data_IF_561106113370
#
_entry.id   IF_561106113370
#
_cell.length_a   1.000
_cell.length_b   1.000
_cell.length_c   1.000
_cell.angle_alpha   90.00
_cell.angle_beta   90.00
_cell.angle_gamma   90.00
#
_symmetry.space_group_name_H-M   'P 1'
#
loop_
_entity.id
_entity.type
_entity.pdbx_description
1 polymer ?
#
# COMPACT_ATOMS: atom_id res chain seq x y z
N UNK A 1 -12.35 -8.37 -58.48
CA UNK A 1 -12.23 -8.60 -57.01
C UNK A 1 -11.22 -8.90 -56.37
N UNK A 2 -11.52 -7.88 -55.47
CA UNK A 2 -10.70 -7.69 -54.18
C UNK A 2 -10.90 -8.15 -53.29
N UNK A 3 -10.57 -8.53 -52.18
CA UNK A 3 -11.22 -8.84 -51.02
C UNK A 3 -10.55 -7.84 -50.14
N UNK A 4 -10.86 -7.01 -49.09
CA UNK A 4 -10.70 -6.08 -48.03
C UNK A 4 -10.40 -6.89 -46.98
N UNK A 5 -8.89 -6.59 -46.85
CA UNK A 5 -8.35 -7.06 -44.94
C UNK A 5 -9.37 -5.71 -44.42
N UNK A 6 -9.83 -6.57 -43.37
CA UNK A 6 -9.97 -5.71 -41.92
C UNK A 6 -8.51 -5.67 -41.15
N UNK A 7 -8.09 -4.74 -40.78
CA UNK A 7 -7.09 -4.00 -39.99
C UNK A 7 -7.60 -4.33 -38.00
N UNK A 8 -7.03 -5.33 -37.96
CA UNK A 8 -7.45 -5.36 -36.53
C UNK A 8 -6.43 -4.78 -35.96
N UNK A 9 -7.49 -3.39 -35.30
CA UNK A 9 -6.23 -2.46 -34.49
C UNK A 9 -5.72 -3.14 -32.93
N UNK A 10 -4.64 -3.32 -32.76
CA UNK A 10 -4.26 -4.02 -31.47
C UNK A 10 -4.09 -2.84 -30.47
N UNK A 11 -4.88 -2.60 -29.68
CA UNK A 11 -5.01 -1.45 -28.69
C UNK A 11 -3.73 -2.55 -28.04
N UNK A 12 -2.51 -1.97 -27.91
CA UNK A 12 -1.53 -1.82 -27.19
C UNK A 12 -1.83 -1.43 -25.66
N UNK A 13 -2.29 -1.75 -25.00
CA UNK A 13 -2.40 -0.89 -23.42
C UNK A 13 -0.60 -1.34 -22.98
N UNK A 14 -0.08 -0.05 -22.68
CA UNK A 14 0.76 0.46 -22.30
C UNK A 14 0.34 0.45 -20.53
N UNK A 15 0.46 -0.56 -19.85
CA UNK A 15 0.81 -0.65 -18.27
C UNK A 15 2.26 0.16 -18.19
N UNK A 16 2.06 1.71 -18.11
CA UNK A 16 3.81 2.10 -17.53
C UNK A 16 3.87 1.61 -15.80
N UNK A 17 4.83 -0.10 -16.05
CA UNK A 17 5.22 0.00 -15.17
C UNK A 17 6.21 1.33 -14.78
N UNK A 18 5.59 1.91 -13.99
CA UNK A 18 6.14 3.10 -12.84
C UNK A 18 6.96 1.81 -11.61
N UNK A 19 8.20 1.59 -12.64
CA UNK A 19 9.29 0.71 -11.43
C UNK A 19 9.41 1.51 -10.41
N UNK A 20 9.02 1.50 -9.23
CA UNK A 20 9.71 2.32 -8.11
C UNK A 20 10.87 1.85 -7.77
N UNK A 21 11.97 2.78 -8.07
CA UNK A 21 13.68 2.18 -7.60
C UNK A 21 13.29 1.27 -6.66
N UNK A 22 14.07 0.56 -6.32
CA UNK A 22 14.43 -0.52 -5.01
C UNK A 22 14.84 -0.08 -3.35
N UNK A 23 15.70 1.05 -3.98
CA UNK A 23 15.72 2.18 -3.05
C UNK A 23 14.65 2.69 -2.09
N UNK A 24 13.20 2.92 -2.63
CA UNK A 24 12.19 3.65 -1.87
C UNK A 24 11.39 2.61 -0.89
N UNK A 25 11.58 1.05 -1.28
CA UNK A 25 11.21 -0.25 -0.40
C UNK A 25 12.37 0.30 0.97
N UNK A 26 13.28 0.31 0.60
CA UNK A 26 14.48 0.73 1.99
C UNK A 26 13.86 1.70 3.03
N UNK A 27 13.05 1.05 4.38
CA UNK A 27 12.76 2.00 5.16
C UNK A 27 13.85 2.98 5.43
N UNK A 28 13.85 4.19 5.69
CA UNK A 28 14.42 5.03 5.91
C UNK A 28 15.07 4.86 7.32
N UNK A 29 16.44 4.59 7.42
CA UNK A 29 17.25 4.27 8.80
C UNK A 29 18.04 5.65 9.24
N UNK A 30 16.75 6.51 9.72
CA UNK A 30 16.72 7.92 10.15
C UNK A 30 17.55 7.36 11.63
N UNK A 31 17.69 6.41 12.36
CA UNK A 31 18.42 6.55 13.56
C UNK A 31 19.96 6.21 13.39
N UNK A 32 20.30 5.80 12.19
CA UNK A 32 21.86 5.44 11.17
C UNK A 32 22.26 7.00 11.07
N UNK A 33 21.31 7.61 10.30
CA UNK A 33 22.04 8.85 9.31
C UNK A 33 22.48 9.84 10.73
N UNK A 34 23.77 10.43 10.98
CA UNK A 34 24.40 11.32 11.81
C UNK A 34 23.73 12.66 11.44
N UNK A 35 23.22 12.89 10.50
CA UNK A 35 22.63 14.18 10.42
C UNK A 35 21.31 14.19 11.94
N UNK A 36 20.06 13.34 11.59
CA UNK A 36 19.15 13.23 12.47
C UNK A 36 19.60 12.85 13.59
N UNK A 37 20.89 11.68 14.08
CA UNK A 37 21.08 10.96 15.45
C UNK A 37 21.19 12.43 16.04
N UNK A 38 22.18 13.03 15.41
CA UNK A 38 22.73 14.64 16.11
C UNK A 38 21.56 15.57 16.56
N UNK A 39 20.36 15.77 15.40
CA UNK A 39 19.53 16.58 15.62
C UNK A 39 18.25 15.99 16.61
N UNK A 40 18.22 15.01 16.59
CA UNK A 40 17.09 14.39 17.55
C UNK A 40 17.96 14.04 19.02
N UNK A 41 19.09 14.12 19.19
CA UNK A 41 20.36 13.46 20.22
C UNK A 41 20.05 12.67 20.46
N UNK A 42 20.04 11.86 19.90
CA UNK A 42 19.77 10.02 19.96
C UNK A 42 21.30 9.20 20.85
N UNK A 43 20.96 8.56 22.33
CA UNK A 43 21.98 7.74 22.19
C UNK A 43 22.33 6.61 21.52
N UNK A 44 23.63 6.03 21.89
CA UNK A 44 24.09 4.88 21.00
C UNK A 44 22.65 3.84 21.44
N UNK A 45 22.94 3.59 22.79
CA UNK A 45 22.12 2.75 23.44
C UNK A 45 20.43 2.78 22.55
N UNK A 46 20.04 3.89 22.67
CA UNK A 46 18.28 4.46 21.69
C UNK A 46 18.69 3.65 20.56
N UNK A 47 19.88 4.70 19.42
CA UNK A 47 20.13 3.95 18.34
C UNK A 47 20.10 2.43 18.23
N UNK A 48 20.88 1.59 18.91
CA UNK A 48 20.69 0.28 18.68
C UNK A 48 19.49 -0.39 19.38
N UNK A 49 19.05 0.59 19.94
CA UNK A 49 17.52 -0.50 19.79
C UNK A 49 16.23 -0.26 19.38
N UNK A 50 16.84 0.81 18.45
CA UNK A 50 15.57 1.04 17.37
C UNK A 50 16.30 0.00 16.06
N UNK A 51 17.20 0.09 16.22
CA UNK A 51 17.95 -0.87 15.02
C UNK A 51 17.69 -2.36 15.14
N UNK A 52 17.40 -2.89 16.69
CA UNK A 52 17.13 -4.31 16.47
C UNK A 52 15.62 -4.30 16.49
N UNK A 53 14.29 -3.51 16.60
CA UNK A 53 13.13 -3.54 16.04
C UNK A 53 13.00 -3.53 14.74
N UNK A 54 13.70 -2.75 13.81
CA UNK A 54 13.52 -2.83 12.24
C UNK A 54 14.10 -4.25 11.96
N UNK A 55 15.48 -4.31 12.61
CA UNK A 55 15.93 -5.87 12.00
C UNK A 55 15.19 -7.35 12.38
N UNK A 56 14.72 -7.12 13.33
CA UNK A 56 13.36 -8.19 13.45
C UNK A 56 12.01 -8.29 12.69
N UNK A 57 11.87 -6.98 12.39
CA UNK A 57 10.76 -6.42 12.00
C UNK A 57 10.87 -6.77 10.12
N UNK A 58 11.62 -6.31 9.76
CA UNK A 58 12.12 -6.36 8.30
C UNK A 58 12.03 -7.24 7.53
N UNK A 59 12.46 -8.76 7.83
CA UNK A 59 12.02 -9.86 7.47
C UNK A 59 10.17 -10.25 7.19
N UNK A 60 9.91 -9.61 7.82
CA UNK A 60 8.23 -10.02 8.00
C UNK A 60 7.85 -9.06 6.89
N UNK A 61 7.90 -7.70 6.98
CA UNK A 61 7.37 -6.78 5.77
C UNK A 61 8.10 -7.27 4.27
N UNK A 62 9.17 -7.39 4.15
CA UNK A 62 10.10 -7.78 2.50
C UNK A 62 9.14 -9.12 2.39
N UNK A 63 8.57 -10.02 3.33
CA UNK A 63 7.90 -11.09 2.85
C UNK A 63 6.30 -10.73 2.60
N UNK A 64 5.85 -9.95 3.36
CA UNK A 64 4.32 -8.94 3.16
C UNK A 64 4.57 -8.23 1.48
N UNK A 65 4.91 -7.72 1.58
CA UNK A 65 5.52 -6.81 0.37
C UNK A 65 5.77 -7.87 -0.95
N UNK A 66 6.13 -8.96 -1.06
CA UNK A 66 6.63 -9.82 -2.19
C UNK A 66 5.32 -10.14 -2.10
N UNK A 67 4.31 -10.62 -1.03
CA UNK A 67 3.16 -11.24 -0.81
C UNK A 67 2.06 -10.41 -2.41
N UNK A 68 2.24 -9.65 -1.68
CA UNK A 68 0.96 -8.20 -2.16
C UNK A 68 1.26 -8.21 -3.60
N UNK A 69 3.00 -8.11 -4.56
CA UNK A 69 3.01 -7.68 -5.79
C UNK A 69 2.87 -9.00 -6.30
N UNK A 70 2.90 -10.10 -5.77
CA UNK A 70 2.31 -11.29 -6.34
C UNK A 70 0.37 -11.70 -6.31
N UNK A 71 -0.14 -10.94 -5.30
CA UNK A 71 -1.28 -10.83 -5.53
C UNK A 71 -1.85 -9.78 -6.55
N UNK A 72 -1.55 -8.96 -6.68
CA UNK A 72 -1.81 -7.44 -7.51
C UNK A 72 -0.79 -8.04 -8.50
N UNK A 73 -0.27 -8.82 -9.63
CA UNK A 73 0.44 -9.36 -10.32
C UNK A 73 -0.87 -10.61 -10.97
N UNK A 74 -0.97 -10.97 -9.89
CA UNK A 74 -2.25 -12.28 -10.05
C UNK A 74 -4.02 -11.70 -10.50
N UNK A 75 -4.04 -10.68 -9.83
CA UNK A 75 -5.05 -9.73 -10.01
C UNK A 75 -5.00 -8.92 -11.96
N UNK A 76 -3.97 -8.34 -12.42
CA UNK A 76 -3.52 -7.78 -13.56
C UNK A 76 -4.08 -8.50 -14.52
N UNK A 77 -3.81 -10.04 -14.16
CA UNK A 77 -3.97 -11.31 -14.97
C UNK A 77 -5.51 -11.77 -15.36
N UNK A 78 -5.99 -11.71 -13.65
CA UNK A 78 -7.35 -12.27 -14.12
C UNK A 78 -8.02 -11.19 -15.01
N UNK A 79 -8.08 -9.69 -14.97
CA UNK A 79 -8.45 -8.92 -15.65
C UNK A 79 -8.35 -8.75 -16.90
N UNK A 80 -7.14 -9.30 -17.45
CA UNK A 80 -6.25 -9.00 -18.87
C UNK A 80 -6.82 -10.36 -19.67
N UNK A 81 -7.34 -11.57 -18.68
CA UNK A 81 -8.03 -12.74 -19.40
C UNK A 81 -9.64 -12.19 -19.46
N UNK A 82 -10.03 -11.72 -18.81
CA UNK A 82 -11.76 -11.08 -18.87
C UNK A 82 -11.95 -12.45 -17.88
N UNK A 83 -11.75 -12.29 -16.61
CA UNK A 83 -12.36 -13.60 -16.22
C UNK A 83 -13.71 -12.88 -15.07
N UNK A 84 -14.81 -13.88 -14.75
CA UNK A 84 -15.46 -13.62 -14.23
C UNK A 84 -15.61 -12.39 -12.84
N UNK A 85 -16.44 -11.45 -12.50
CA UNK A 85 -16.03 -10.67 -11.92
C UNK A 85 -16.32 -10.99 -10.76
N UNK A 86 -17.01 -12.04 -9.95
CA UNK A 86 -17.17 -13.03 -8.53
C UNK A 86 -14.94 -13.42 -8.34
N UNK A 87 -14.35 -14.02 -9.10
CA UNK A 87 -13.23 -14.07 -9.16
C UNK A 87 -12.07 -12.88 -9.01
N UNK A 88 -12.21 -12.24 -9.81
CA UNK A 88 -11.90 -10.43 -9.28
C UNK A 88 -12.06 -9.78 -7.97
N UNK A 89 -13.48 -10.19 -7.84
CA UNK A 89 -14.00 -9.51 -6.12
C UNK A 89 -12.96 -10.10 -5.49
N UNK A 90 -13.03 -11.53 -5.08
CA UNK A 90 -12.68 -12.51 -4.49
C UNK A 90 -10.91 -12.08 -4.19
N UNK A 91 -10.26 -12.49 -5.37
CA UNK A 91 -8.55 -11.36 -5.57
C UNK A 91 -8.62 -10.48 -5.08
N UNK A 92 -9.40 -9.17 -5.03
CA UNK A 92 -9.41 -7.97 -4.78
C UNK A 92 -9.21 -8.21 -3.23
N UNK A 93 -10.12 -9.03 -2.52
CA UNK A 93 -10.06 -9.47 -1.27
C UNK A 93 -9.29 -9.54 -0.51
N UNK A 94 -8.09 -10.15 -1.37
CA UNK A 94 -7.11 -10.90 -1.33
C UNK A 94 -5.99 -9.71 -1.14
N UNK A 95 -5.48 -9.11 -2.17
CA UNK A 95 -5.03 -7.89 -2.07
C UNK A 95 -4.93 -7.38 -0.67
N UNK A 96 -6.44 -6.53 -1.06
CA UNK A 96 -6.34 -5.64 0.57
C UNK A 96 -6.31 -5.97 1.62
N UNK A 97 -6.62 -7.28 1.94
CA UNK A 97 -5.96 -8.00 2.94
C UNK A 97 -4.77 -8.21 3.43
N UNK A 98 -3.74 -8.34 2.48
CA UNK A 98 -2.49 -8.45 2.39
C UNK A 98 -1.48 -7.21 2.52
N UNK A 99 -2.20 -5.87 2.21
CA UNK A 99 -1.88 -4.66 1.51
C UNK A 99 -2.37 -4.06 3.11
N UNK A 100 -3.10 -4.39 3.64
CA UNK A 100 -3.62 -4.19 5.38
C UNK A 100 -2.88 -4.51 6.19
N UNK A 101 -2.47 -5.86 6.05
CA UNK A 101 -1.47 -6.41 7.08
C UNK A 101 0.01 -5.41 6.94
N UNK A 102 0.28 -5.74 5.91
CA UNK A 102 1.70 -4.82 5.59
C UNK A 102 1.76 -3.66 6.29
N UNK A 103 0.92 -2.42 6.25
CA UNK A 103 0.41 -1.53 6.72
C UNK A 103 0.28 -1.20 8.41
N UNK A 104 -0.20 -2.16 8.72
CA UNK A 104 -0.54 -2.60 10.32
C UNK A 104 0.92 -2.82 10.38
N UNK A 105 1.87 -3.60 10.37
CA UNK A 105 3.10 -4.49 10.40
C UNK A 105 4.05 -3.04 10.35
N UNK A 106 4.37 -1.77 9.49
CA UNK A 106 4.87 -1.00 9.39
C UNK A 106 4.89 0.35 10.35
N UNK A 107 3.25 0.48 10.61
CA UNK A 107 2.82 1.08 11.59
C UNK A 107 2.95 1.00 13.03
N UNK A 108 2.90 -0.37 13.48
CA UNK A 108 3.54 -0.98 14.93
C UNK A 108 5.12 -1.06 14.80
N UNK A 109 5.80 -1.45 13.58
CA UNK A 109 6.85 -1.05 13.62
C UNK A 109 7.30 0.19 14.00
N UNK A 110 7.22 0.98 13.45
CA UNK A 110 7.48 2.95 13.87
C UNK A 110 6.85 3.12 14.85
N UNK A 111 5.71 2.96 15.45
CA UNK A 111 5.19 3.43 16.84
C UNK A 111 6.11 2.32 18.03
N UNK A 112 6.87 0.93 18.03
CA UNK A 112 7.54 0.73 18.50
C UNK A 112 9.04 1.83 18.46
N UNK A 113 9.32 1.86 17.83
CA UNK A 113 10.44 2.62 17.46
C UNK A 113 10.40 3.93 18.33
N UNK A 114 9.26 5.20 17.99
CA UNK A 114 9.12 6.27 18.42
C UNK A 114 8.83 6.04 19.97
N UNK A 115 9.07 5.14 20.29
CA UNK A 115 8.50 4.63 22.06
C UNK A 115 9.79 4.52 22.73
N UNK A 116 10.99 4.16 21.74
CA UNK A 116 12.34 4.95 22.18
C UNK A 116 12.96 6.07 22.51
N UNK A 117 12.21 6.66 21.83
CA UNK A 117 12.69 8.60 22.20
C UNK A 117 11.83 9.25 23.20
N UNK A 118 12.72 9.88 23.74
CA UNK A 118 12.43 10.96 24.58
C UNK A 118 10.92 11.85 24.26
N UNK A 119 9.99 12.62 25.12
CA UNK A 119 9.16 13.19 25.01
C UNK A 119 9.11 14.50 23.95
N UNK A 120 10.94 15.24 24.05
CA UNK A 120 11.73 16.09 23.67
C UNK A 120 12.01 15.19 21.79
N UNK A 121 12.36 14.55 22.24
CA UNK A 121 13.23 13.29 20.95
C UNK A 121 12.02 13.82 19.97
N UNK A 122 11.03 12.98 20.35
CA UNK A 122 9.50 13.30 19.67
C UNK A 122 9.24 14.13 19.02
N UNK A 123 9.29 15.36 19.79
CA UNK A 123 9.22 16.58 18.83
C UNK A 123 9.63 17.20 17.93
N UNK A 124 10.92 16.70 18.36
CA UNK A 124 11.76 17.16 17.05
C UNK A 124 11.96 15.93 15.85
N UNK A 125 11.34 14.72 16.18
CA UNK A 125 10.86 13.55 15.04
C UNK A 125 10.00 13.85 14.08
N UNK A 126 9.07 14.08 14.26
CA UNK A 126 7.55 14.96 13.75
C UNK A 126 8.06 15.33 12.19
N UNK A 127 8.80 16.29 12.18
CA UNK A 127 9.25 17.30 11.16
C UNK A 127 10.38 16.51 10.48
N UNK A 128 11.28 15.71 10.69
CA UNK A 128 11.87 14.94 10.25
C UNK A 128 11.38 13.85 9.40
N UNK A 129 10.42 12.88 10.08
CA UNK A 129 9.70 12.08 9.75
C UNK A 129 8.51 12.49 8.35
N UNK A 130 8.04 14.09 8.53
CA UNK A 130 6.83 14.29 7.93
C UNK A 130 7.99 14.55 6.25
N UNK A 131 8.80 15.34 6.88
CA UNK A 131 10.05 15.45 5.27
C UNK A 131 9.93 14.42 4.61
N UNK A 132 10.20 12.78 5.41
CA UNK A 132 10.63 12.03 4.49
C UNK A 132 9.70 11.29 3.84
N UNK A 133 8.22 11.49 4.90
CA UNK A 133 7.07 10.90 3.67
C UNK A 133 6.81 11.71 2.52
N UNK A 134 6.84 13.23 2.89
CA UNK A 134 6.68 13.76 1.46
C UNK A 134 7.78 13.41 0.31
N UNK A 135 8.83 13.12 0.73
CA UNK A 135 9.96 13.34 -0.24
C UNK A 135 10.16 11.25 -1.22
N UNK A 136 9.54 10.48 -0.07
CA UNK A 136 8.31 8.97 -0.06
C UNK A 136 7.65 8.66 0.02
N UNK A 137 6.43 9.62 -1.07
CA UNK A 137 4.94 8.90 -1.08
C UNK A 137 4.43 7.44 -1.49
N UNK A 138 3.49 7.06 -0.98
CA UNK A 138 3.33 6.03 -0.96
C UNK A 138 2.40 5.89 -2.35
N UNK A 139 2.71 4.80 -3.65
CA UNK A 139 2.02 4.83 -4.29
C UNK A 139 0.46 4.78 -4.14
N UNK A 140 -0.39 5.40 -4.46
CA UNK A 140 -1.87 5.63 -4.13
C UNK A 140 -2.35 4.61 -4.61
N UNK A 141 -3.24 3.62 -3.32
CA UNK A 141 -3.95 2.96 -3.36
C UNK A 141 -4.88 3.10 -4.42
N UNK A 142 -5.88 2.18 -4.93
CA UNK A 142 -7.26 2.53 -5.55
C UNK A 142 -7.68 4.18 -5.40
N UNK A 143 -8.67 4.56 -6.22
CA UNK A 143 -9.27 5.46 -5.12
C UNK A 143 -10.30 5.16 -4.68
N UNK A 144 -10.92 6.12 -3.40
CA UNK A 144 -11.75 5.39 -2.74
C UNK A 144 -12.93 4.87 -3.57
N UNK A 145 -13.44 3.97 -3.57
CA UNK A 145 -15.15 3.84 -4.28
C UNK A 145 -16.05 5.49 -3.92
N UNK A 146 -16.19 5.71 -4.98
CA UNK A 146 -17.66 6.66 -5.25
C UNK A 146 -18.65 6.62 -3.63
N UNK A 147 -18.93 7.66 -3.46
CA UNK A 147 -20.00 7.70 -2.22
C UNK A 147 -21.50 7.06 -2.04
N UNK A 148 -21.46 7.22 -3.73
CA UNK A 148 -23.09 6.89 -3.67
C UNK A 148 -23.38 5.47 -4.13
N UNK A 149 -22.49 4.32 -3.60
CA UNK A 149 -22.55 2.84 -3.64
C UNK A 149 -23.55 2.42 -2.36
N UNK A 150 -24.03 3.67 -1.64
CA UNK A 150 -25.66 3.15 -0.78
C UNK A 150 -27.20 3.55 -1.61
N UNK A 151 -26.86 1.39 -1.35
CA UNK A 151 -28.56 1.13 -1.33
C UNK A 151 -29.15 2.22 -1.77
N UNK A 152 -29.75 1.97 -3.04
CA UNK A 152 -31.12 1.89 -3.13
C UNK A 152 -32.54 1.64 -1.86
N UNK A 153 -33.28 2.30 -1.34
CA UNK A 153 -33.63 1.64 -0.35
C UNK A 153 -35.37 1.60 -1.56
N UNK A 154 -35.13 1.26 -1.99
CA UNK A 154 -36.77 1.08 -2.86
C UNK A 154 -36.97 -0.68 -3.53
N UNK A 155 -37.31 -1.33 -2.56
CA UNK A 155 -38.02 -2.14 -3.17
C UNK A 155 -39.09 -2.64 -1.85
N UNK A 156 -39.54 -1.60 -1.34
CA UNK A 156 -40.66 -2.17 -0.20
C UNK A 156 -41.88 -1.62 -0.41
N UNK A 157 -43.07 -1.91 -1.09
CA UNK A 157 -44.21 -1.46 -0.94
C UNK A 157 -44.86 -1.48 -2.81
N UNK A 158 -45.66 -2.98 -3.03
CA UNK A 158 -46.31 -2.71 -3.60
C UNK A 158 -47.45 -4.31 -3.34
N UNK A 159 -47.68 -4.34 -2.33
CA UNK A 159 -48.64 -5.42 -1.96
C UNK A 159 -49.93 -4.61 -1.42
N UNK A 160 -50.88 -4.60 -3.19
CA UNK A 160 -52.08 -3.71 -2.61
C UNK A 160 -53.00 -5.24 -3.19
N UNK A 161 -53.77 -5.64 -2.16
CA UNK A 161 -55.19 -6.54 -2.75
C UNK A 161 -56.26 -5.41 -2.68
N UNK A 162 -57.70 -5.50 -4.01
CA UNK A 162 -58.22 -5.56 -3.63
C UNK A 162 -58.96 -6.96 -3.78
N UNK A 163 -60.06 -6.97 -2.87
CA UNK A 163 -61.13 -7.95 -3.23
C UNK A 163 -61.89 -9.19 -4.39
#
# INVERSE_FOLDING_TARGET
MTPKALGGALVALVVLGLTVPAAAQRGFPWWKDPKVVKELGLTPDQSAKIDNIFRTTFPQLRQSSEELDRQEAELSRLIANMADEGTVVHQIDKVESVRASLNKTRTLMLLHMVRKLTPDQRVKFNPVHDQWRRDNPRPAGPPPAPPDSKASPDARGRSNIPK
#
